data_IF_915365446473
#
_entry.id   IF_915365446473
#
_cell.length_a   1.000
_cell.length_b   1.000
_cell.length_c   1.000
_cell.angle_alpha   90.00
_cell.angle_beta   90.00
_cell.angle_gamma   90.00
#
_symmetry.space_group_name_H-M   'P 1'
#
loop_
_entity.id
_entity.type
_entity.pdbx_description
1 polymer ?
#
# COMPACT_ATOMS: atom_id res chain seq x y z
N UNK A 1 -28.17 -16.80 -13.87
CA UNK A 1 -28.37 -16.86 -12.73
C UNK A 1 -27.20 -17.29 -11.50
N UNK A 2 -26.76 -16.17 -10.85
CA UNK A 2 -25.64 -15.90 -9.59
C UNK A 2 -24.37 -15.97 -10.34
N UNK A 3 -24.37 -14.85 -11.13
CA UNK A 3 -23.20 -14.74 -12.03
C UNK A 3 -22.69 -13.08 -11.79
N UNK A 4 -22.09 -13.26 -10.61
CA UNK A 4 -21.34 -12.29 -9.73
C UNK A 4 -19.87 -12.27 -9.64
N UNK A 5 -18.90 -11.10 -9.92
CA UNK A 5 -17.24 -11.24 -10.09
C UNK A 5 -16.96 -10.11 -8.75
N UNK A 6 -16.68 -10.26 -7.84
CA UNK A 6 -16.18 -9.30 -6.71
C UNK A 6 -14.74 -9.49 -6.84
N UNK A 7 -14.04 -8.46 -6.34
CA UNK A 7 -12.45 -7.98 -6.73
C UNK A 7 -12.59 -7.50 -5.31
N UNK A 8 -11.52 -7.88 -4.57
CA UNK A 8 -11.02 -6.91 -2.94
C UNK A 8 -9.82 -7.27 -2.43
N UNK A 9 -9.11 -6.62 -1.69
CA UNK A 9 -8.03 -7.16 -1.17
C UNK A 9 -8.43 -6.56 0.70
N UNK A 10 -8.23 -7.83 1.26
CA UNK A 10 -8.76 -7.93 2.63
C UNK A 10 -7.71 -7.02 3.54
N UNK A 11 -6.32 -6.83 3.22
CA UNK A 11 -5.16 -6.03 3.93
C UNK A 11 -5.11 -4.76 3.33
N UNK A 12 -6.28 -4.46 2.89
CA UNK A 12 -6.70 -2.94 1.97
C UNK A 12 -7.60 -2.31 2.69
N UNK A 13 -8.45 -3.29 3.63
CA UNK A 13 -9.73 -2.71 4.20
C UNK A 13 -9.60 -1.58 5.27
N UNK A 14 -9.51 -0.23 4.60
CA UNK A 14 -9.64 0.75 5.75
C UNK A 14 -10.35 1.75 5.99
N UNK A 15 -11.65 1.38 5.27
CA UNK A 15 -13.36 2.32 5.68
C UNK A 15 -14.05 1.46 6.59
N UNK A 16 -13.03 0.99 7.51
CA UNK A 16 -14.09 0.07 9.23
C UNK A 16 -15.11 1.41 9.27
N UNK A 17 -14.60 2.12 10.00
CA UNK A 17 -14.85 3.59 10.73
C UNK A 17 -16.58 4.05 10.01
N UNK A 18 -16.47 3.79 8.48
CA UNK A 18 -17.65 4.10 7.67
C UNK A 18 -18.52 2.87 7.45
N UNK A 19 -18.61 2.10 8.33
CA UNK A 19 -19.24 0.58 8.08
C UNK A 19 -19.11 -0.28 7.19
N UNK A 20 -17.68 -0.36 6.40
CA UNK A 20 -17.35 -1.37 5.79
C UNK A 20 -16.90 -2.38 6.43
N UNK A 21 -17.75 -3.86 6.11
CA UNK A 21 -17.22 -5.16 6.42
C UNK A 21 -16.74 -5.78 5.84
N UNK A 22 -15.39 -6.61 7.08
CA UNK A 22 -14.14 -7.19 6.23
C UNK A 22 -14.90 -8.25 5.97
N UNK A 23 -16.08 -8.98 6.39
CA UNK A 23 -16.45 -10.63 6.58
C UNK A 23 -17.26 -10.19 5.16
N UNK A 24 -17.61 -9.52 4.35
CA UNK A 24 -17.63 -9.65 2.88
C UNK A 24 -16.95 -9.84 2.11
N UNK A 25 -16.06 -10.00 2.05
CA UNK A 25 -14.86 -11.08 1.60
C UNK A 25 -14.23 -11.52 1.49
N UNK A 26 -14.62 -11.95 3.29
CA UNK A 26 -13.95 -13.10 3.77
C UNK A 26 -15.02 -14.72 3.86
N UNK A 27 -16.35 -14.13 4.19
CA UNK A 27 -17.71 -15.22 4.11
C UNK A 27 -17.94 -15.32 2.71
N UNK A 28 -17.04 -14.47 1.55
CA UNK A 28 -18.18 -15.09 0.37
C UNK A 28 -18.32 -16.06 -0.30
N UNK A 29 -16.96 -16.90 0.29
CA UNK A 29 -17.48 -18.83 -0.58
C UNK A 29 -18.10 -19.18 0.64
N UNK A 30 -18.71 -19.08 1.69
CA UNK A 30 -19.74 -19.24 2.31
C UNK A 30 -20.82 -18.88 1.83
N UNK A 31 -21.41 -18.11 1.53
CA UNK A 31 -21.77 -16.95 0.69
C UNK A 31 -22.47 -17.70 -0.58
N UNK A 32 -21.48 -17.57 -1.32
CA UNK A 32 -21.40 -19.00 -3.11
C UNK A 32 -20.53 -19.94 -2.82
N UNK A 33 -21.04 -21.04 -2.30
CA UNK A 33 -20.23 -22.15 -2.31
C UNK A 33 -19.61 -22.59 -3.39
N UNK A 34 -20.11 -22.24 -4.45
CA UNK A 34 -19.64 -22.71 -6.04
C UNK A 34 -18.78 -21.56 -6.58
N UNK A 35 -18.54 -20.53 -5.57
CA UNK A 35 -17.29 -19.68 -6.01
C UNK A 35 -16.13 -20.16 -6.62
N UNK A 36 -15.66 -19.50 -7.76
CA UNK A 36 -14.26 -19.77 -7.81
C UNK A 36 -13.43 -18.56 -7.51
N UNK A 37 -12.34 -19.02 -6.63
CA UNK A 37 -11.68 -17.94 -6.15
C UNK A 37 -10.18 -18.10 -7.04
N UNK A 38 -9.59 -16.56 -7.36
CA UNK A 38 -8.13 -16.41 -8.24
C UNK A 38 -7.51 -15.25 -6.99
N UNK A 39 -6.44 -16.17 -7.05
CA UNK A 39 -5.67 -15.09 -5.80
C UNK A 39 -4.72 -14.27 -6.84
N UNK A 40 -4.73 -13.07 -7.01
CA UNK A 40 -3.24 -12.55 -8.05
C UNK A 40 -2.25 -11.91 -6.84
N UNK A 41 -1.03 -12.65 -7.29
CA UNK A 41 -0.11 -12.74 -5.94
C UNK A 41 1.40 -11.81 -6.68
N UNK A 42 1.16 -11.73 -8.02
CA UNK A 42 2.33 -10.76 -8.91
C UNK A 42 2.03 -9.17 -8.52
N UNK A 43 2.76 -8.68 -8.12
CA UNK A 43 2.39 -7.19 -7.62
C UNK A 43 3.81 -6.67 -9.33
N UNK A 44 2.98 -5.85 -10.28
CA UNK A 44 3.55 -5.31 -11.02
C UNK A 44 3.64 -3.64 -10.88
N UNK A 45 3.43 -3.08 -9.91
CA UNK A 45 3.64 -1.62 -9.40
C UNK A 45 5.05 -1.26 -8.84
N UNK A 46 4.98 -2.11 -8.03
CA UNK A 46 6.62 -1.64 -6.85
C UNK A 46 7.55 -2.53 -7.18
N UNK A 47 8.83 -1.81 -6.99
CA UNK A 47 9.98 -2.57 -6.99
C UNK A 47 10.15 -3.62 -5.33
N UNK A 48 11.09 -4.40 -5.48
CA UNK A 48 11.08 -6.07 -4.33
C UNK A 48 11.27 -5.12 -2.92
N UNK A 49 12.48 -4.34 -3.02
CA UNK A 49 12.60 -3.37 -1.63
C UNK A 49 11.10 -3.07 -1.10
N UNK A 50 10.10 -2.36 -1.76
CA UNK A 50 8.97 -2.04 -1.28
C UNK A 50 8.20 -3.11 -0.69
N UNK A 51 8.32 -4.09 -1.85
CA UNK A 51 7.44 -5.18 -1.81
C UNK A 51 7.40 -6.10 -0.55
N UNK A 52 8.96 -6.04 -0.35
CA UNK A 52 9.43 -7.45 0.72
C UNK A 52 9.16 -6.10 2.28
N UNK A 53 9.51 -4.74 2.18
CA UNK A 53 8.89 -4.34 3.57
C UNK A 53 7.28 -3.97 3.71
N UNK A 54 6.76 -4.43 2.62
CA UNK A 54 5.46 -3.90 3.25
C UNK A 54 4.90 -5.81 3.57
N UNK A 55 5.79 -6.49 2.67
CA UNK A 55 4.98 -7.98 3.23
C UNK A 55 5.06 -8.16 4.88
N UNK A 56 6.55 -7.63 5.15
CA UNK A 56 6.69 -7.91 6.28
C UNK A 56 5.93 -7.15 7.38
N UNK A 57 5.38 -6.29 7.36
CA UNK A 57 4.59 -5.15 8.16
C UNK A 57 3.22 -5.87 7.80
N UNK A 58 2.44 -6.53 6.66
CA UNK A 58 1.35 -6.84 6.95
C UNK A 58 1.38 -8.51 7.75
N UNK A 59 2.41 -8.89 7.75
CA UNK A 59 2.44 -10.24 8.24
C UNK A 59 1.90 -10.54 10.24
N UNK A 60 2.32 -9.47 10.21
CA UNK A 60 1.79 -8.87 12.09
C UNK A 60 -0.01 -8.99 12.25
N UNK A 61 -1.01 -8.85 11.53
CA UNK A 61 -1.98 -8.81 11.58
C UNK A 61 -2.93 -9.97 11.80
N UNK A 62 -3.46 -10.42 12.90
CA UNK A 62 -4.12 -11.42 12.57
C UNK A 62 -5.37 -12.31 11.84
N UNK A 63 -6.43 -10.93 11.44
CA UNK A 63 -7.15 -11.82 10.72
C UNK A 63 -7.17 -11.49 9.00
N UNK A 64 -6.41 -12.28 8.57
CA UNK A 64 -6.02 -12.34 6.83
C UNK A 64 -6.24 -13.64 6.05
N UNK A 65 -6.79 -13.41 5.08
CA UNK A 65 -6.24 -14.58 3.97
C UNK A 65 -5.03 -14.49 4.02
N UNK A 66 -4.16 -15.87 3.66
CA UNK A 66 -3.05 -16.17 3.76
C UNK A 66 -2.39 -15.74 1.94
N UNK A 67 -1.69 -14.54 1.77
CA UNK A 67 -1.34 -14.48 0.53
C UNK A 67 0.25 -13.78 0.91
N UNK A 68 0.98 -14.14 0.19
CA UNK A 68 2.26 -13.84 -0.27
C UNK A 68 2.48 -12.72 -1.43
N UNK A 69 2.76 -11.72 -1.54
CA UNK A 69 2.87 -10.89 -2.77
C UNK A 69 4.36 -10.81 -3.41
N UNK A 70 4.38 -11.13 -4.30
CA UNK A 70 6.00 -11.37 -5.12
C UNK A 70 6.06 -10.60 -6.32
N UNK A 71 7.05 -10.00 -6.39
CA UNK A 71 7.14 -9.00 -8.07
C UNK A 71 8.64 -9.94 -8.67
N UNK A 72 9.01 -9.27 -10.10
CA UNK A 72 10.19 -9.71 -10.84
C UNK A 72 10.68 -8.48 -11.18
N UNK A 73 10.83 -7.70 -10.65
CA UNK A 73 10.91 -6.30 -10.75
C UNK A 73 12.22 -6.43 -10.05
N UNK A 74 13.58 -5.73 -10.13
CA UNK A 74 14.74 -5.60 -9.53
C UNK A 74 14.16 -5.09 -8.29
N UNK A 75 14.82 -5.19 -7.14
CA UNK A 75 15.28 -4.90 -5.72
C UNK A 75 14.74 -2.97 -5.63
N UNK A 76 15.59 -2.12 -6.07
CA UNK A 76 15.71 -1.11 -6.17
C UNK A 76 16.23 -0.32 -5.28
N UNK A 77 15.79 1.05 -4.76
CA UNK A 77 16.46 1.89 -3.63
C UNK A 77 16.12 1.01 -2.77
N UNK A 78 17.06 1.38 -1.53
CA UNK A 78 16.70 1.12 -0.20
C UNK A 78 15.55 2.37 0.62
N UNK A 79 14.73 1.66 1.41
CA UNK A 79 13.94 2.78 2.07
C UNK A 79 14.51 3.33 2.80
N UNK A 80 14.52 4.45 2.65
CA UNK A 80 15.28 5.71 3.30
C UNK A 80 14.02 6.17 4.82
N UNK A 81 14.49 6.25 5.80
CA UNK A 81 13.80 6.39 7.26
C UNK A 81 14.62 7.54 7.72
N UNK A 82 14.18 9.10 8.02
CA UNK A 82 14.24 10.12 8.30
C UNK A 82 14.02 10.61 9.51
N UNK A 83 14.35 11.06 11.03
CA UNK A 83 14.08 11.64 11.90
C UNK A 83 14.11 12.68 12.33
N UNK A 84 13.09 13.56 11.85
CA UNK A 84 13.31 15.23 12.29
C UNK A 84 12.97 15.33 13.33
N UNK A 85 13.95 16.97 13.66
CA UNK A 85 13.88 17.62 15.18
C UNK A 85 12.47 18.05 15.19
N UNK A 86 11.74 18.72 14.36
CA UNK A 86 10.98 19.27 14.52
C UNK A 86 9.99 18.94 12.87
N UNK A 87 8.45 19.05 13.24
CA UNK A 87 7.48 19.53 12.05
C UNK A 87 8.30 20.22 11.13
N UNK A 88 8.41 21.68 11.23
CA UNK A 88 9.37 22.51 10.16
C UNK A 88 10.27 21.77 9.62
N UNK A 89 11.46 21.04 9.93
CA UNK A 89 12.86 20.18 9.85
C UNK A 89 12.34 19.07 8.63
N UNK A 90 11.52 18.58 9.33
CA UNK A 90 10.57 17.22 8.52
C UNK A 90 10.31 17.94 6.80
N UNK A 91 9.50 18.81 6.88
CA UNK A 91 8.79 19.75 6.12
C UNK A 91 9.99 20.08 4.88
N UNK A 92 10.92 20.65 5.65
CA UNK A 92 12.34 21.47 4.81
C UNK A 92 13.00 20.25 4.11
N UNK A 93 13.23 19.12 4.74
CA UNK A 93 13.85 17.77 4.40
C UNK A 93 12.96 17.40 3.35
N UNK A 94 11.76 17.32 3.48
CA UNK A 94 11.30 16.82 2.25
C UNK A 94 11.29 17.47 1.37
N UNK A 95 10.94 18.90 1.30
CA UNK A 95 11.09 19.90 0.10
C UNK A 95 12.53 19.33 -0.43
N UNK A 96 13.49 19.47 0.07
CA UNK A 96 14.71 19.62 -0.49
C UNK A 96 15.32 17.89 -1.22
N UNK A 97 14.40 16.85 -0.49
CA UNK A 97 14.90 16.14 -1.38
C UNK A 97 14.35 16.06 -2.47
N UNK A 98 12.80 16.34 -2.68
CA UNK A 98 12.29 16.25 -3.52
C UNK A 98 12.97 17.12 -4.98
N UNK A 99 13.47 18.60 -4.78
CA UNK A 99 14.41 19.00 -5.51
C UNK A 99 15.12 18.07 -5.95
N UNK A 100 16.62 18.07 -5.11
CA UNK A 100 17.48 16.74 -5.34
C UNK A 100 17.01 16.14 -6.15
N UNK A 101 16.13 15.13 -6.39
CA UNK A 101 15.78 14.04 -6.92
C UNK A 101 15.08 14.44 -7.93
N UNK A 102 14.48 15.48 -8.48
CA UNK A 102 14.36 15.85 -9.49
C UNK A 102 15.10 16.42 -10.45
N UNK A 103 16.36 17.07 -9.55
CA UNK A 103 17.21 17.59 -10.35
C UNK A 103 18.33 16.21 -11.02
N UNK A 104 18.52 15.22 -10.10
CA UNK A 104 19.36 14.46 -10.13
C UNK A 104 18.95 13.17 -11.05
N UNK A 105 17.39 12.68 -10.85
CA UNK A 105 16.60 11.43 -11.98
C UNK A 105 15.78 12.11 -12.91
N UNK A 106 15.96 13.34 -13.09
CA UNK A 106 15.04 14.10 -14.31
C UNK A 106 13.60 14.24 -14.28
N UNK A 107 12.82 14.14 -13.24
CA UNK A 107 11.49 13.65 -12.56
C UNK A 107 10.73 14.67 -12.69
N UNK A 108 9.49 14.66 -12.49
CA UNK A 108 8.39 16.02 -12.65
C UNK A 108 8.23 16.17 -11.10
N UNK A 109 7.14 17.51 -10.81
CA UNK A 109 6.80 17.17 -9.60
C UNK A 109 5.62 16.89 -9.06
N UNK A 110 4.83 16.53 -10.69
CA UNK A 110 3.64 15.24 -10.76
C UNK A 110 4.29 13.72 -10.26
N UNK A 111 5.68 13.28 -9.99
CA UNK A 111 5.76 11.76 -10.14
C UNK A 111 6.18 11.58 -8.46
N UNK A 112 6.04 12.92 -7.66
CA UNK A 112 6.05 13.02 -6.53
C UNK A 112 4.78 12.34 -5.60
N UNK A 113 4.67 12.50 -4.68
CA UNK A 113 3.37 12.41 -3.77
C UNK A 113 3.92 12.20 -2.20
N UNK A 114 2.97 12.98 -1.46
CA UNK A 114 3.51 12.97 -0.34
C UNK A 114 1.84 12.60 0.80
N UNK A 115 2.11 11.83 1.30
CA UNK A 115 0.79 11.39 1.99
C UNK A 115 1.02 11.29 3.80
N UNK A 116 -0.05 11.74 4.35
CA UNK A 116 -0.44 11.63 5.84
C UNK A 116 -1.21 11.67 6.54
N UNK A 117 -1.64 11.13 7.82
CA UNK A 117 -2.61 10.31 8.30
C UNK A 117 -3.77 11.74 8.51
N UNK A 118 -3.57 12.59 8.68
CA UNK A 118 -4.63 13.99 9.22
C UNK A 118 -4.27 15.16 8.12
N UNK A 119 -5.43 15.64 7.71
CA UNK A 119 -5.48 17.14 7.26
C UNK A 119 -4.53 18.43 7.90
N UNK A 120 -4.31 17.85 8.93
CA UNK A 120 -3.76 19.47 9.81
C UNK A 120 -2.14 18.95 9.53
N UNK A 121 -1.42 17.89 9.26
CA UNK A 121 -0.46 18.24 8.97
C UNK A 121 0.25 18.24 7.66
N UNK A 122 -0.60 19.04 6.97
CA UNK A 122 -0.63 19.00 5.66
C UNK A 122 -0.27 20.92 5.48
N UNK A 123 -0.24 21.46 6.54
CA UNK A 123 0.35 23.05 7.34
C UNK A 123 1.08 23.28 7.69
#
# INVERSE_FOLDING_TARGET
YKNICVVGDDDQCIYQWRGADIRNILDFEKDYPDAKVIKLEQNYRSKGNILDAANVVIVNNANRKSKVLRTEQESGNKIKVYRAYSDSDEGDFVATQINKIKEEEDKKYKDFAILYRTNAQSR
#
